data_IF_834491205707
#
_entry.id   IF_834491205707
#
_cell.length_a   1.000
_cell.length_b   1.000
_cell.length_c   1.000
_cell.angle_alpha   90.00
_cell.angle_beta   90.00
_cell.angle_gamma   90.00
#
_symmetry.space_group_name_H-M   'P 1'
#
loop_
_entity.id
_entity.type
_entity.pdbx_description
1 polymer ?
#
# COMPACT_ATOMS: atom_id res chain seq x y z
N UNK A 1 13.27 8.38 -2.34
CA UNK A 1 11.85 7.69 -2.50
C UNK A 1 12.27 6.32 -1.58
N UNK A 2 11.63 5.94 -0.90
CA UNK A 2 11.20 4.42 -0.22
C UNK A 2 10.01 3.86 -0.61
N UNK A 3 9.99 2.46 -1.01
CA UNK A 3 8.64 1.76 -1.26
C UNK A 3 8.20 1.22 0.09
N UNK A 4 7.36 1.41 0.55
CA UNK A 4 6.87 0.91 2.12
C UNK A 4 5.75 0.11 1.56
N UNK A 5 4.52 -0.48 2.35
CA UNK A 5 3.72 -1.09 2.25
C UNK A 5 2.69 -0.97 3.18
N UNK A 6 1.03 -1.26 2.75
CA UNK A 6 0.11 -1.33 3.70
C UNK A 6 0.30 -1.79 4.82
N UNK A 7 1.30 -3.35 5.20
CA UNK A 7 1.40 -4.51 6.35
C UNK A 7 1.46 -3.19 7.11
N UNK A 8 2.79 -1.75 6.91
CA UNK A 8 3.03 -0.69 8.05
C UNK A 8 1.86 0.32 9.05
N UNK A 9 0.85 0.46 8.19
CA UNK A 9 -0.59 0.62 8.34
C UNK A 9 -1.18 -0.18 9.37
N UNK A 10 -1.85 -1.58 8.88
CA UNK A 10 -2.52 -2.37 9.51
C UNK A 10 -1.91 -3.58 10.25
N UNK A 11 -2.88 -4.55 10.76
CA UNK A 11 -2.00 -6.07 11.08
C UNK A 11 -1.71 -6.60 10.46
N UNK A 12 -0.53 -7.03 10.34
CA UNK A 12 -0.04 -7.99 9.17
C UNK A 12 0.09 -9.64 10.11
N UNK A 13 -0.63 -10.51 10.14
CA UNK A 13 -0.47 -11.73 11.15
C UNK A 13 -0.06 -12.37 9.92
N UNK A 14 0.95 -13.61 10.80
CA UNK A 14 1.84 -14.28 9.82
C UNK A 14 3.46 -13.64 9.12
N UNK A 15 3.21 -12.21 9.03
CA UNK A 15 4.69 -11.23 8.70
C UNK A 15 4.62 -10.22 9.76
N UNK A 16 4.39 -10.05 10.83
CA UNK A 16 4.70 -9.32 11.69
C UNK A 16 6.13 -8.72 11.79
N UNK A 17 7.03 -9.38 11.51
CA UNK A 17 8.86 -8.61 11.42
C UNK A 17 8.58 -7.62 10.10
N UNK A 18 7.80 -8.05 9.11
CA UNK A 18 7.68 -7.45 7.77
C UNK A 18 7.29 -6.37 7.66
N UNK A 19 5.87 -6.03 8.55
CA UNK A 19 4.75 -4.79 8.99
C UNK A 19 5.50 -4.18 9.94
N UNK A 20 6.63 -4.47 10.89
CA UNK A 20 7.51 -3.51 12.16
C UNK A 20 8.10 -2.45 10.68
N UNK A 21 9.33 -3.77 10.05
CA UNK A 21 10.13 -3.20 8.91
C UNK A 21 9.35 -2.24 8.11
N UNK A 22 8.38 -2.11 7.62
CA UNK A 22 7.52 -1.08 6.76
C UNK A 22 7.16 -0.42 7.18
N UNK A 23 6.85 -0.37 8.86
CA UNK A 23 6.92 0.81 9.56
C UNK A 23 8.10 1.65 10.16
N UNK A 24 9.12 1.07 10.48
CA UNK A 24 10.18 1.60 10.38
C UNK A 24 10.63 2.57 8.96
N UNK A 25 10.13 2.27 8.46
CA UNK A 25 10.40 3.10 6.88
C UNK A 25 9.72 3.97 6.82
N UNK A 26 8.64 3.97 7.27
CA UNK A 26 7.47 5.32 7.21
C UNK A 26 8.30 6.45 8.00
N UNK A 27 8.63 5.76 9.65
CA UNK A 27 9.46 7.02 10.20
C UNK A 27 10.80 7.22 9.88
N UNK A 28 11.01 6.49 8.97
CA UNK A 28 12.52 6.96 8.60
C UNK A 28 12.19 7.95 7.41
N UNK A 29 11.24 8.18 6.66
CA UNK A 29 10.90 8.88 5.58
C UNK A 29 10.60 10.35 6.43
N UNK A 30 9.70 10.47 7.50
CA UNK A 30 9.33 11.21 7.92
C UNK A 30 11.02 12.27 9.23
N UNK A 31 11.58 11.58 9.30
CA UNK A 31 13.23 11.81 10.12
C UNK A 31 13.68 12.94 8.95
N UNK A 32 14.28 11.71 8.23
CA UNK A 32 15.25 12.28 7.05
C UNK A 32 14.55 13.39 5.95
N UNK A 33 13.05 13.83 6.14
CA UNK A 33 12.23 14.83 5.80
C UNK A 33 12.90 16.44 5.96
N UNK A 34 12.82 15.93 7.16
CA UNK A 34 13.07 16.93 8.36
C UNK A 34 14.79 17.36 8.37
N UNK A 35 15.61 16.48 8.53
CA UNK A 35 17.13 16.53 8.69
C UNK A 35 17.77 16.94 7.45
N UNK A 36 17.51 16.24 6.06
CA UNK A 36 17.50 16.93 4.52
C UNK A 36 17.03 17.86 3.85
N UNK A 37 15.59 18.44 4.50
CA UNK A 37 15.27 19.66 3.91
C UNK A 37 16.17 21.20 4.04
N UNK A 38 15.97 21.85 3.19
CA UNK A 38 15.30 21.75 1.87
C UNK A 38 15.91 21.04 1.15
N UNK A 39 16.93 20.65 1.09
CA UNK A 39 18.01 20.28 -0.69
C UNK A 39 17.41 18.56 -0.71
N UNK A 40 16.24 17.73 0.01
CA UNK A 40 15.94 16.64 -0.47
C UNK A 40 14.93 16.55 -0.29
N UNK A 41 13.70 16.34 -0.81
CA UNK A 41 12.47 15.63 -0.52
C UNK A 41 12.66 14.34 -0.01
N UNK A 42 11.97 13.64 1.19
CA UNK A 42 12.04 12.07 1.41
C UNK A 42 10.51 11.95 1.30
N UNK A 43 10.40 10.79 0.82
CA UNK A 43 8.62 10.66 0.89
C UNK A 43 8.80 8.76 0.49
N UNK A 44 7.50 8.58 0.45
CA UNK A 44 7.72 7.06 0.46
C UNK A 44 6.20 6.86 -0.71
N UNK A 45 6.27 5.81 -1.23
CA UNK A 45 5.22 5.46 -1.75
C UNK A 45 4.83 3.30 -1.02
N UNK A 46 3.29 3.48 -1.13
CA UNK A 46 3.09 2.21 0.08
C UNK A 46 1.67 1.58 -0.55
N UNK A 47 2.18 0.70 -2.00
CA UNK A 47 1.38 -0.01 -1.98
C UNK A 47 0.75 -1.24 -1.06
N UNK A 48 -0.82 -1.42 -1.55
CA UNK A 48 -1.78 -2.12 -1.12
C UNK A 48 -1.43 -3.86 -1.84
N UNK A 49 -2.57 -4.39 -2.13
CA UNK A 49 -2.28 -5.44 -3.09
C UNK A 49 -1.95 -5.34 -4.75
N UNK A 50 -1.26 -5.95 -4.83
CA UNK A 50 -0.42 -5.67 -5.97
C UNK A 50 -0.28 -6.99 -7.25
N UNK A 51 -1.19 -7.03 -8.37
CA UNK A 51 -0.75 -7.97 -9.21
C UNK A 51 0.87 -8.68 -9.71
N UNK A 52 1.26 -9.37 -9.24
CA UNK A 52 2.31 -10.22 -9.62
C UNK A 52 2.38 -10.94 -10.48
N UNK A 53 3.95 -11.86 -11.06
CA UNK A 53 3.96 -12.70 -11.37
C UNK A 53 3.69 -13.83 -10.47
N UNK A 54 4.29 -13.98 -9.34
CA UNK A 54 4.32 -14.79 -8.16
C UNK A 54 2.40 -14.70 -7.09
N UNK A 55 1.47 -13.65 -7.66
CA UNK A 55 0.30 -13.29 -6.94
C UNK A 55 -0.36 -15.06 -7.07
N UNK A 56 0.01 -16.14 -7.37
CA UNK A 56 -0.62 -17.64 -7.16
C UNK A 56 0.29 -17.90 -6.03
N UNK A 57 1.05 -17.34 -5.55
CA UNK A 57 1.78 -17.97 -4.41
C UNK A 57 1.58 -17.55 -2.90
N UNK A 58 0.51 -16.38 -3.17
CA UNK A 58 0.16 -16.02 -2.02
C UNK A 58 -1.99 -15.95 -2.22
N UNK A 59 -2.09 -16.09 -3.25
CA UNK A 59 -3.78 -15.79 -3.21
C UNK A 59 -3.93 -17.03 -4.08
N UNK A 60 -3.34 -18.28 -4.25
CA UNK A 60 -3.91 -19.46 -5.41
C UNK A 60 -3.86 -18.96 -6.46
N UNK A 61 -4.80 -19.87 -7.15
CA UNK A 61 -5.64 -19.40 -8.55
C UNK A 61 -6.18 -18.61 -9.03
N UNK A 62 -6.46 -18.28 -10.24
CA UNK A 62 -7.09 -17.00 -10.99
C UNK A 62 -8.57 -16.56 -10.27
N UNK A 63 -9.27 -17.80 -9.60
CA UNK A 63 -10.14 -17.51 -8.92
C UNK A 63 -10.22 -17.04 -6.97
N UNK A 64 -8.93 -17.16 -6.61
CA UNK A 64 -8.48 -16.71 -5.28
C UNK A 64 -8.04 -15.47 -5.66
N UNK A 65 -7.25 -15.11 -6.89
CA UNK A 65 -7.18 -13.73 -7.45
C UNK A 65 -8.51 -12.61 -7.34
N UNK A 66 -9.30 -13.67 -8.18
CA UNK A 66 -10.40 -12.61 -8.53
C UNK A 66 -11.24 -12.49 -6.75
N UNK A 67 -11.40 -13.24 -6.01
CA UNK A 67 -11.72 -13.62 -4.81
C UNK A 67 -11.18 -12.52 -4.05
N UNK A 68 -9.83 -12.14 -4.03
CA UNK A 68 -9.26 -10.78 -3.50
C UNK A 68 -9.52 -9.38 -4.16
N UNK A 69 -9.49 -9.38 -5.51
CA UNK A 69 -9.54 -8.19 -5.76
C UNK A 69 -11.15 -7.81 -5.65
N UNK A 70 -12.26 -8.62 -5.80
CA UNK A 70 -13.60 -8.90 -6.01
C UNK A 70 -13.58 -7.58 -4.01
N UNK A 71 -12.89 -8.29 -3.04
CA UNK A 71 -12.94 -7.39 -1.93
C UNK A 71 -12.30 -5.89 -1.71
N UNK A 72 -11.68 -5.30 -2.65
CA UNK A 72 -10.76 -4.35 -2.77
C UNK A 72 -11.75 -2.84 -3.46
N UNK A 73 -12.26 -2.03 -2.78
CA UNK A 73 -13.68 -1.03 -3.19
C UNK A 73 -13.09 -0.34 -4.91
N UNK A 74 -11.87 -0.82 -5.38
CA UNK A 74 -11.74 -0.30 -6.69
C UNK A 74 -11.94 -1.30 -7.42
N UNK A 75 -12.22 -2.76 -7.21
CA UNK A 75 -12.41 -3.63 -8.10
C UNK A 75 -11.47 -4.29 -8.80
N UNK A 76 -10.58 -4.27 -8.26
CA UNK A 76 -9.12 -4.70 -8.79
C UNK A 76 -7.61 -4.75 -7.78
N UNK A 77 -6.80 -5.82 -8.14
CA UNK A 77 -5.47 -5.29 -7.32
C UNK A 77 -4.71 -3.94 -8.49
N UNK A 78 -4.21 -3.57 -7.79
CA UNK A 78 -3.57 -2.38 -8.53
C UNK A 78 -2.22 -3.66 -10.28
N UNK A 79 -1.88 -2.74 -10.49
CA UNK A 79 -0.81 -3.59 -11.53
C UNK A 79 0.37 -2.56 -11.12
N UNK A 80 1.85 -3.25 -11.25
CA UNK A 80 3.19 -2.45 -11.51
C UNK A 80 2.93 -1.47 -11.93
N UNK A 81 2.03 -0.62 -13.00
CA UNK A 81 2.51 0.34 -13.80
C UNK A 81 1.58 1.11 -12.61
N UNK A 82 0.51 1.17 -11.73
CA UNK A 82 -0.07 1.93 -10.91
C UNK A 82 1.00 2.58 -10.22
N UNK A 83 1.68 1.63 -9.11
CA UNK A 83 2.65 2.02 -8.57
C UNK A 83 3.61 3.03 -8.96
N UNK A 84 4.22 2.39 -10.22
CA UNK A 84 5.53 3.25 -11.00
C UNK A 84 4.74 4.83 -12.27
N UNK A 85 3.66 5.05 -11.51
CA UNK A 85 2.91 6.29 -12.43
C UNK A 85 2.99 7.05 -10.73
N UNK A 86 2.41 6.15 -9.36
CA UNK A 86 2.77 7.25 -8.57
C UNK A 86 4.17 7.55 -8.15
N UNK A 87 5.24 6.49 -8.14
CA UNK A 87 6.50 7.04 -8.37
C UNK A 87 6.90 8.19 -8.90
N UNK A 88 6.54 8.52 -10.38
CA UNK A 88 6.72 9.27 -11.46
C UNK A 88 6.06 10.16 -10.83
N UNK A 89 4.82 10.58 -10.53
CA UNK A 89 4.37 11.86 -10.00
C UNK A 89 5.14 12.49 -8.99
N UNK A 90 4.62 11.18 -7.62
CA UNK A 90 5.50 12.22 -6.19
C UNK A 90 6.71 12.44 -6.42
N UNK A 91 8.29 11.78 -7.06
CA UNK A 91 9.16 12.30 -7.96
C UNK A 91 9.24 13.82 -8.79
N UNK A 92 8.12 14.19 -8.96
CA UNK A 92 8.07 14.99 -10.06
C UNK A 92 8.15 16.36 -9.59
N UNK A 93 8.46 17.12 -10.17
CA UNK A 93 8.31 18.98 -9.39
C UNK A 93 6.67 19.10 -9.27
N UNK A 94 5.04 18.87 -10.11
CA UNK A 94 4.19 18.62 -9.68
C UNK A 94 4.12 18.25 -7.73
N UNK A 95 5.04 17.52 -7.38
CA UNK A 95 4.93 17.08 -6.02
C UNK A 95 5.89 17.94 -5.49
N UNK A 96 5.85 19.02 -5.56
CA UNK A 96 7.47 19.48 -5.10
C UNK A 96 7.13 20.26 -3.71
N UNK A 97 5.78 20.16 -3.21
CA UNK A 97 6.45 20.48 -1.60
C UNK A 97 5.66 19.07 -0.95
N UNK A 98 5.27 18.03 -1.39
CA UNK A 98 5.38 16.69 -0.81
C UNK A 98 6.93 16.33 -0.32
N UNK A 99 6.94 16.04 1.10
CA UNK A 99 8.35 15.91 1.91
C UNK A 99 7.85 14.75 2.93
N UNK A 100 8.23 13.88 3.72
CA UNK A 100 7.86 13.49 4.80
C UNK A 100 6.14 12.63 4.96
N UNK A 101 5.78 12.39 3.86
CA UNK A 101 4.96 11.74 3.31
C UNK A 101 4.87 10.59 2.69
N UNK A 102 3.39 9.58 2.95
CA UNK A 102 3.51 8.48 2.15
C UNK A 102 2.22 8.40 1.69
N UNK A 103 2.84 8.03 0.51
CA UNK A 103 1.42 8.14 -0.81
C UNK A 103 0.72 6.67 -0.68
N UNK A 104 -0.21 6.29 0.08
CA UNK A 104 -0.81 4.87 0.30
C UNK A 104 -1.74 4.94 -1.35
N UNK A 105 -1.59 3.71 -2.10
CA UNK A 105 -2.22 3.12 -2.90
C UNK A 105 -2.92 1.79 -2.88
N UNK A 106 -3.63 1.87 -2.24
CA UNK A 106 -4.56 0.80 -1.61
C UNK A 106 -5.81 0.01 -2.65
N UNK A 107 -6.12 1.23 -3.30
CA UNK A 107 -7.84 1.11 -4.29
C UNK A 107 -9.03 0.83 -2.96
N UNK A 108 -8.70 2.03 -2.13
CA UNK A 108 -9.73 2.15 -1.05
C UNK A 108 -9.46 1.17 0.33
N UNK A 109 -8.66 0.35 0.46
CA UNK A 109 -8.53 -0.24 1.41
C UNK A 109 -9.04 -1.75 1.51
N UNK A 110 -9.37 -2.39 2.83
CA UNK A 110 -9.81 -3.23 2.35
C UNK A 110 -11.28 -3.28 3.27
N UNK A 111 -12.30 -3.81 2.99
CA UNK A 111 -13.57 -3.85 3.69
C UNK A 111 -13.62 -4.46 5.47
N UNK A 112 -13.98 -4.00 6.79
CA UNK A 112 -14.17 -4.33 7.45
C UNK A 112 -14.97 -6.00 7.47
N UNK A 113 -13.86 -6.68 7.99
CA UNK A 113 -14.95 -8.45 8.17
C UNK A 113 -16.28 -8.37 8.56
N UNK A 114 -16.50 -7.75 9.72
CA UNK A 114 -17.83 -7.41 10.42
C UNK A 114 -19.12 -7.14 9.58
N UNK A 115 -18.59 -6.32 8.44
CA UNK A 115 -19.62 -5.59 7.62
C UNK A 115 -20.31 -7.23 7.03
N UNK A 116 -19.46 -7.63 5.90
CA UNK A 116 -19.53 -9.23 5.24
C UNK A 116 -20.84 -10.36 6.17
N UNK A 117 -20.41 -10.22 7.53
CA UNK A 117 -20.78 -11.06 8.82
C UNK A 117 -22.38 -10.68 9.08
N UNK A 118 -22.04 -9.01 9.11
CA UNK A 118 -23.84 -8.35 9.18
C UNK A 118 -24.38 -8.74 8.15
N UNK A 119 -24.12 -8.70 6.73
CA UNK A 119 -25.09 -8.49 5.82
C UNK A 119 -25.25 -10.15 5.45
N UNK A 120 -24.38 -11.54 5.94
CA UNK A 120 -25.28 -12.56 6.02
C UNK A 120 -26.34 -13.19 7.03
N UNK A 121 -25.95 -12.60 7.87
CA UNK A 121 -27.07 -12.75 9.30
C UNK A 121 -28.31 -11.75 9.08
N UNK A 122 -28.36 -10.60 7.80
CA UNK A 122 -29.94 -10.20 7.31
C UNK A 122 -30.31 -11.01 6.55
N UNK A 123 -30.02 -12.06 5.75
CA UNK A 123 -30.28 -13.11 5.13
C UNK A 123 -30.64 -14.02 6.15
#
# INVERSE_FOLDING_TARGET
MFIGSISALRASPGTAAYGAAKAGVLALVQSLAVEWGPKVRVVAVSPGLVRTEQSHLHYGDEHGIAAVSAGIPAGRMALPEDIGNACLFIASPMAGYASGCNLLLHGGGERPAFLGAAQSAAH
#
